data_IF_096695012368
#
_entry.id   IF_096695012368
#
_cell.length_a   1.000
_cell.length_b   1.000
_cell.length_c   1.000
_cell.angle_alpha   90.00
_cell.angle_beta   90.00
_cell.angle_gamma   90.00
#
_symmetry.space_group_name_H-M   'P 1'
#
loop_
_entity.id
_entity.type
_entity.pdbx_description
1 polymer ?
#
# COMPACT_ATOMS: atom_id res chain seq x y z
N UNK A 1 5.04 -79.17 4.02
CA UNK A 1 3.75 -79.98 3.71
C UNK A 1 3.14 -79.52 4.82
N UNK A 2 1.61 -78.32 4.72
CA UNK A 2 0.52 -79.13 4.51
C UNK A 2 -0.69 -79.14 5.53
N UNK A 3 -1.00 -77.98 6.56
CA UNK A 3 -2.52 -77.21 5.45
C UNK A 3 -3.62 -77.70 6.23
N UNK A 4 -4.07 -76.82 6.96
CA UNK A 4 -5.51 -76.30 7.17
C UNK A 4 -6.53 -76.90 8.03
N UNK A 5 -7.44 -76.92 8.86
CA UNK A 5 -8.58 -77.18 9.21
C UNK A 5 -9.36 -76.06 10.74
N UNK A 6 -10.11 -75.06 10.02
CA UNK A 6 -10.58 -74.15 10.70
C UNK A 6 -12.05 -74.40 9.91
N UNK A 7 -13.09 -74.34 10.82
CA UNK A 7 -14.75 -74.54 11.25
C UNK A 7 -15.49 -73.62 10.54
N UNK A 8 -16.42 -74.23 9.72
CA UNK A 8 -17.49 -73.05 9.06
C UNK A 8 -18.46 -73.53 9.78
N UNK A 9 -19.75 -72.87 10.26
CA UNK A 9 -21.00 -73.05 10.25
C UNK A 9 -22.04 -72.42 9.14
N UNK A 10 -23.27 -73.10 8.71
CA UNK A 10 -24.07 -72.92 7.97
C UNK A 10 -24.88 -71.82 7.38
N UNK A 11 -25.14 -71.53 5.98
CA UNK A 11 -25.66 -70.60 5.23
C UNK A 11 -27.40 -70.15 6.06
N UNK A 12 -26.77 -68.45 6.19
CA UNK A 12 -28.24 -67.89 6.85
C UNK A 12 -29.02 -67.64 5.38
N UNK A 13 -30.10 -68.11 5.58
CA UNK A 13 -31.35 -67.60 4.21
C UNK A 13 -31.55 -66.06 4.07
N UNK A 14 -31.43 -65.75 2.73
CA UNK A 14 -32.06 -64.22 2.55
C UNK A 14 -33.04 -63.74 2.66
N UNK A 15 -33.19 -63.13 3.45
CA UNK A 15 -34.96 -62.02 3.85
C UNK A 15 -34.52 -60.68 3.15
N UNK A 16 -35.76 -61.39 2.20
CA UNK A 16 -35.77 -59.95 1.46
C UNK A 16 -36.22 -58.68 2.10
N UNK A 17 -35.23 -57.46 2.37
CA UNK A 17 -35.92 -56.13 2.37
C UNK A 17 -35.32 -55.23 1.52
N UNK A 18 -36.67 -55.39 0.79
CA UNK A 18 -36.24 -54.15 -0.61
C UNK A 18 -36.21 -52.79 0.22
N UNK A 19 -35.43 -51.98 0.90
CA UNK A 19 -35.47 -51.19 1.17
C UNK A 19 -34.77 -50.14 -0.25
N UNK A 20 -35.61 -49.60 -0.36
CA UNK A 20 -35.36 -48.59 -2.22
C UNK A 20 -34.05 -47.98 -1.95
N UNK A 21 -32.80 -47.64 -2.68
CA UNK A 21 -31.85 -46.61 -2.05
C UNK A 21 -32.75 -45.04 -1.64
N UNK A 22 -32.58 -44.49 -0.63
CA UNK A 22 -32.94 -43.31 -0.41
C UNK A 22 -32.23 -42.14 -1.21
N UNK A 23 -32.64 -41.41 -2.61
CA UNK A 23 -31.43 -40.64 -3.26
C UNK A 23 -32.13 -40.02 -2.61
N UNK A 24 -30.94 -39.35 -1.63
CA UNK A 24 -30.66 -37.78 -1.45
C UNK A 24 -28.93 -37.85 -1.26
N UNK A 25 -28.46 -38.62 -2.14
CA UNK A 25 -26.79 -37.68 -2.55
C UNK A 25 -27.28 -36.64 -3.08
N UNK A 26 -27.19 -35.48 -2.57
CA UNK A 26 -27.65 -33.92 -2.50
C UNK A 26 -25.94 -34.03 -2.25
N UNK A 27 -24.80 -33.86 -3.40
CA UNK A 27 -23.67 -33.67 -3.83
C UNK A 27 -23.51 -32.56 -3.14
N UNK A 28 -22.30 -32.83 -2.17
CA UNK A 28 -22.28 -31.70 -1.14
C UNK A 28 -21.02 -30.48 -2.04
N UNK A 29 -20.83 -31.34 -2.79
CA UNK A 29 -19.98 -30.33 -4.02
C UNK A 29 -20.44 -28.99 -4.39
N UNK A 30 -21.87 -28.94 -4.44
CA UNK A 30 -22.60 -27.54 -4.71
C UNK A 30 -23.39 -26.72 -3.81
N UNK A 31 -22.81 -26.79 -2.06
CA UNK A 31 -23.30 -25.82 -1.17
C UNK A 31 -23.05 -24.32 -1.63
N UNK A 32 -24.28 -23.88 -2.62
CA UNK A 32 -24.51 -22.38 -3.17
C UNK A 32 -23.93 -21.74 -1.42
N UNK A 33 -22.70 -21.29 -1.88
CA UNK A 33 -22.67 -20.22 -0.86
C UNK A 33 -23.09 -19.01 -1.42
N UNK A 34 -24.02 -18.77 0.43
CA UNK A 34 -24.41 -17.28 0.19
C UNK A 34 -23.44 -16.17 -0.02
N UNK A 35 -24.44 -15.00 -1.19
CA UNK A 35 -23.60 -13.98 -1.49
C UNK A 35 -23.19 -13.52 -0.66
N UNK A 36 -23.89 -13.27 0.52
CA UNK A 36 -22.86 -13.12 1.84
C UNK A 36 -21.65 -13.56 1.94
N UNK A 37 -21.85 -14.90 2.21
CA UNK A 37 -20.48 -15.74 2.10
C UNK A 37 -19.48 -15.31 1.25
N UNK A 38 -19.56 -15.01 0.12
CA UNK A 38 -18.96 -14.77 -0.95
C UNK A 38 -18.22 -13.31 -0.92
N UNK A 39 -19.31 -12.46 0.01
CA UNK A 39 -18.55 -11.23 0.06
C UNK A 39 -17.71 -10.93 1.53
N UNK A 40 -18.02 -11.80 2.34
CA UNK A 40 -17.29 -11.69 3.63
C UNK A 40 -15.65 -12.14 3.48
N UNK A 41 -15.48 -13.43 2.56
CA UNK A 41 -14.19 -13.94 2.18
C UNK A 41 -13.41 -13.05 1.22
N UNK A 42 -13.66 -11.89 0.84
CA UNK A 42 -12.93 -10.93 0.16
C UNK A 42 -11.95 -10.43 1.25
N UNK A 43 -10.53 -10.04 1.09
CA UNK A 43 -9.80 -9.33 0.91
C UNK A 43 -10.23 -7.85 1.74
N UNK A 44 -10.45 -7.46 0.74
CA UNK A 44 -11.12 -5.99 1.09
C UNK A 44 -12.71 -5.97 2.13
N UNK A 45 -13.09 -7.16 2.55
CA UNK A 45 -14.06 -6.76 3.46
C UNK A 45 -13.67 -6.39 4.40
N UNK A 46 -12.77 -6.78 5.43
CA UNK A 46 -12.03 -6.07 6.49
C UNK A 46 -11.62 -4.50 6.41
N UNK A 47 -11.32 -4.48 5.27
CA UNK A 47 -10.46 -3.26 4.87
C UNK A 47 -11.58 -1.89 5.00
N UNK A 48 -12.55 -2.64 3.90
CA UNK A 48 -14.05 -1.43 3.77
C UNK A 48 -14.57 -1.59 5.18
N UNK A 49 -14.89 -2.19 6.09
CA UNK A 49 -15.72 -2.69 7.07
C UNK A 49 -14.93 -2.00 8.39
N UNK A 50 -13.42 -1.34 8.06
CA UNK A 50 -12.63 -0.53 9.14
C UNK A 50 -12.99 0.99 8.63
N UNK A 51 -12.70 0.91 7.34
CA UNK A 51 -12.87 2.29 6.86
C UNK A 51 -14.16 2.87 6.85
N UNK A 52 -15.41 2.19 6.83
CA UNK A 52 -16.74 2.15 7.60
C UNK A 52 -16.66 2.69 9.28
N UNK A 53 -16.31 1.79 9.86
CA UNK A 53 -16.16 2.22 11.31
C UNK A 53 -15.77 3.92 11.43
N UNK A 54 -14.18 3.80 10.77
CA UNK A 54 -13.30 5.26 11.35
C UNK A 54 -14.38 5.97 10.89
N UNK A 55 -14.92 6.16 9.57
CA UNK A 55 -15.73 7.60 8.97
C UNK A 55 -16.97 7.62 9.75
N UNK A 56 -17.38 6.79 10.47
CA UNK A 56 -18.61 6.83 11.27
C UNK A 56 -18.29 7.69 12.45
N UNK A 57 -17.22 7.14 13.01
CA UNK A 57 -16.65 7.82 14.21
C UNK A 57 -16.11 9.24 14.21
N UNK A 58 -15.62 9.59 13.07
CA UNK A 58 -15.40 10.84 12.71
C UNK A 58 -16.33 12.10 11.96
N UNK A 59 -17.31 10.79 12.06
CA UNK A 59 -19.04 11.69 11.42
C UNK A 59 -19.26 12.19 12.84
N UNK A 60 -19.40 11.63 13.72
CA UNK A 60 -19.80 11.94 14.83
C UNK A 60 -18.94 12.85 15.69
N UNK A 61 -17.98 12.69 15.30
CA UNK A 61 -17.12 13.38 16.62
C UNK A 61 -16.77 15.09 16.19
N UNK A 62 -16.28 14.56 14.89
CA UNK A 62 -15.81 16.11 14.41
C UNK A 62 -16.36 15.99 12.85
N UNK A 63 -18.08 15.75 12.68
CA UNK A 63 -18.69 16.18 11.62
C UNK A 63 -19.45 17.84 11.27
N UNK A 64 -18.89 18.38 12.96
CA UNK A 64 -19.29 19.91 12.85
C UNK A 64 -18.20 20.49 12.24
N UNK A 65 -16.94 20.06 12.31
CA UNK A 65 -15.55 21.33 12.51
C UNK A 65 -15.03 21.27 11.22
N UNK A 66 -15.81 20.96 10.24
CA UNK A 66 -15.09 21.18 8.80
C UNK A 66 -14.34 20.23 8.44
N UNK A 67 -14.32 18.91 8.56
CA UNK A 67 -13.67 17.96 8.29
C UNK A 67 -14.05 17.27 6.92
N UNK A 68 -15.32 17.47 6.56
CA UNK A 68 -15.91 16.60 5.78
C UNK A 68 -16.37 17.87 4.46
N UNK A 69 -15.97 19.09 5.15
CA UNK A 69 -15.81 19.83 3.75
C UNK A 69 -14.83 19.49 2.48
N UNK A 70 -15.13 20.27 1.82
CA UNK A 70 -14.07 20.21 0.48
C UNK A 70 -12.75 20.30 0.61
N UNK A 71 -12.18 21.55 1.01
CA UNK A 71 -11.10 21.29 2.04
C UNK A 71 -10.38 20.29 2.67
N UNK A 72 -11.03 20.15 3.90
CA UNK A 72 -10.76 18.94 5.05
C UNK A 72 -11.11 17.37 4.09
N UNK A 73 -11.37 17.22 2.97
CA UNK A 73 -11.46 16.25 1.82
C UNK A 73 -10.07 15.97 1.42
N UNK A 74 -10.09 17.29 0.46
CA UNK A 74 -8.51 17.59 0.50
C UNK A 74 -7.26 17.08 1.17
N UNK A 75 -7.41 17.61 2.24
CA UNK A 75 -6.43 17.60 3.33
C UNK A 75 -6.26 16.30 3.31
N UNK A 76 -7.13 15.75 4.05
CA UNK A 76 -7.04 14.14 4.26
C UNK A 76 -6.71 13.23 3.09
N UNK A 77 -7.12 13.02 2.45
CA UNK A 77 -6.97 12.46 0.74
C UNK A 77 -5.66 12.68 0.46
N UNK A 78 -5.31 14.01 0.59
CA UNK A 78 -3.48 13.90 0.40
C UNK A 78 -2.82 13.25 0.90
N UNK A 79 -3.15 13.22 2.17
CA UNK A 79 -2.03 12.53 3.17
C UNK A 79 -1.98 11.03 2.64
N UNK A 80 -3.48 10.58 2.95
CA UNK A 80 -4.17 9.01 2.59
C UNK A 80 -3.22 8.40 1.02
N UNK A 81 -3.15 9.74 0.20
CA UNK A 81 -2.49 9.19 -1.09
C UNK A 81 -0.83 9.24 -0.85
N UNK A 82 -0.49 10.30 -0.30
CA UNK A 82 1.05 9.93 -0.12
C UNK A 82 1.43 8.71 0.73
N UNK A 83 0.62 7.84 1.44
CA UNK A 83 0.59 6.59 2.05
C UNK A 83 0.37 5.76 1.50
N UNK A 84 -1.05 6.35 0.62
CA UNK A 84 -1.69 5.05 -0.44
C UNK A 84 -0.17 4.58 -1.73
N UNK A 85 -0.08 5.73 -2.39
CA UNK A 85 1.61 5.36 -3.07
C UNK A 85 2.34 3.75 -2.25
N UNK A 86 2.90 4.40 -0.81
CA UNK A 86 4.09 3.70 -0.32
C UNK A 86 3.13 2.36 -0.26
N UNK A 87 1.78 2.14 0.56
CA UNK A 87 1.18 1.10 1.04
C UNK A 87 0.98 0.19 -0.22
N UNK A 88 0.95 0.74 -1.51
CA UNK A 88 0.98 -0.62 -2.83
C UNK A 88 1.65 -1.26 -3.49
N UNK A 89 3.32 -0.49 -3.37
CA UNK A 89 4.28 -0.85 -3.45
C UNK A 89 4.77 -2.32 -2.09
N UNK A 90 4.23 -1.87 -0.89
CA UNK A 90 4.47 -2.46 0.15
C UNK A 90 3.49 -4.06 0.11
N UNK A 91 2.67 -3.37 0.10
CA UNK A 91 1.41 -4.29 -0.52
C UNK A 91 1.38 -5.14 -1.19
N UNK A 92 2.16 -4.99 -2.98
CA UNK A 92 2.33 -6.32 -3.67
C UNK A 92 3.96 -7.26 -3.14
N UNK A 93 4.74 -6.18 -2.25
CA UNK A 93 5.65 -6.93 -1.97
C UNK A 93 5.86 -7.80 -1.19
N UNK A 94 4.60 -7.85 -0.02
CA UNK A 94 4.64 -8.29 1.21
C UNK A 94 3.75 -9.71 0.39
N UNK A 95 2.56 -9.33 -0.37
CA UNK A 95 2.21 -10.62 -0.77
C UNK A 95 3.02 -11.22 -1.95
N UNK A 96 3.97 -11.01 -2.19
CA UNK A 96 5.54 -12.25 -2.78
C UNK A 96 5.89 -12.74 -1.22
N UNK A 97 5.52 -12.37 -0.23
CA UNK A 97 6.39 -12.65 0.95
C UNK A 97 7.56 -12.60 1.50
N UNK A 98 7.91 -11.03 0.79
CA UNK A 98 9.08 -10.35 1.12
C UNK A 98 9.00 -9.30 1.78
N UNK A 99 9.97 -8.64 2.40
CA UNK A 99 9.21 -6.67 3.62
C UNK A 99 10.84 -5.87 2.93
N UNK A 100 10.40 -4.75 2.68
CA UNK A 100 11.17 -3.60 2.52
C UNK A 100 11.36 -2.75 3.27
N UNK A 101 11.87 -2.67 4.69
CA UNK A 101 12.31 -1.69 5.19
C UNK A 101 12.82 -0.13 4.88
N UNK A 102 13.79 -0.86 3.92
CA UNK A 102 14.33 0.56 3.29
C UNK A 102 13.54 1.32 2.22
N UNK A 103 12.20 1.61 2.00
CA UNK A 103 11.04 1.83 1.34
C UNK A 103 11.14 3.36 2.34
N UNK A 104 11.37 3.85 3.65
CA UNK A 104 11.16 4.86 4.85
C UNK A 104 12.47 5.84 3.91
N UNK A 105 13.89 5.18 4.25
CA UNK A 105 15.34 5.95 4.28
C UNK A 105 15.50 6.06 2.68
N UNK A 106 14.37 5.36 1.74
CA UNK A 106 14.23 5.64 -0.16
C UNK A 106 13.67 7.20 -0.45
N UNK A 107 12.89 7.63 0.76
CA UNK A 107 12.17 8.64 0.42
C UNK A 107 13.39 9.78 0.60
N UNK A 108 14.02 9.92 1.47
CA UNK A 108 14.74 11.26 1.78
C UNK A 108 16.40 11.07 0.93
N UNK A 109 16.48 9.97 0.73
CA UNK A 109 17.96 9.61 -0.28
C UNK A 109 17.09 10.08 -1.70
N UNK A 110 16.11 9.24 -2.49
CA UNK A 110 15.75 10.23 -3.36
C UNK A 110 15.63 11.34 -3.26
N UNK A 111 15.17 12.33 -2.43
CA UNK A 111 14.39 13.66 -2.41
C UNK A 111 15.90 14.35 -1.95
N UNK A 112 16.89 14.07 -2.17
CA UNK A 112 18.40 14.59 -2.13
C UNK A 112 18.97 14.11 -3.52
N UNK A 113 18.68 13.39 -3.89
CA UNK A 113 19.05 13.16 -5.45
C UNK A 113 18.00 14.18 -6.32
N UNK A 114 17.30 14.79 -6.15
CA UNK A 114 16.18 15.51 -6.72
C UNK A 114 17.14 17.38 -6.66
N UNK A 115 16.88 17.16 -4.94
CA UNK A 115 17.45 18.53 -4.76
C UNK A 115 19.17 19.11 -5.32
N UNK A 116 19.42 17.95 -4.59
CA UNK A 116 20.77 18.33 -4.56
C UNK A 116 21.40 18.90 -6.40
N UNK A 117 21.21 18.24 -6.98
CA UNK A 117 21.61 18.25 -8.32
C UNK A 117 20.88 19.10 -9.12
N UNK A 118 19.57 19.72 -8.39
CA UNK A 118 18.95 20.65 -9.54
C UNK A 118 19.34 22.36 -8.61
N UNK A 119 19.51 22.07 -7.10
CA UNK A 119 19.71 23.75 -6.47
C UNK A 119 21.16 23.95 -6.64
N UNK A 120 22.15 23.03 -6.27
CA UNK A 120 23.82 23.27 -6.57
C UNK A 120 24.25 22.61 -7.57
N UNK A 121 23.83 22.14 -8.24
CA UNK A 121 24.67 21.50 -9.59
C UNK A 121 23.70 22.25 -11.05
N UNK A 122 22.84 23.08 -10.41
CA UNK A 122 21.77 23.94 -11.65
C UNK A 122 21.22 22.74 -12.38
N UNK A 123 21.10 21.10 -12.39
CA UNK A 123 20.88 20.84 -13.48
C UNK A 123 18.88 20.75 -13.37
N UNK A 124 18.45 20.70 -14.86
CA UNK A 124 17.05 21.10 -15.24
C UNK A 124 16.24 19.94 -13.96
N UNK A 125 15.43 20.48 -13.32
CA UNK A 125 14.89 20.05 -12.60
C UNK A 125 14.23 18.26 -13.30
N UNK A 126 13.90 18.29 -14.30
CA UNK A 126 13.50 17.29 -15.16
C UNK A 126 14.51 16.03 -15.08
N UNK A 127 15.15 16.33 -15.49
CA UNK A 127 17.07 15.49 -15.59
C UNK A 127 17.19 15.16 -13.98
N UNK A 128 16.89 15.90 -12.84
CA UNK A 128 17.13 15.43 -11.40
C UNK A 128 16.37 14.50 -11.12
N UNK A 129 14.98 14.41 -11.73
CA UNK A 129 14.02 13.59 -11.23
C UNK A 129 14.12 12.21 -11.82
N UNK A 130 14.08 12.33 -13.59
CA UNK A 130 15.12 11.32 -13.93
C UNK A 130 16.12 10.07 -13.22
N UNK A 131 17.01 11.40 -12.76
CA UNK A 131 18.17 10.43 -11.93
C UNK A 131 17.69 10.21 -10.96
N UNK A 132 17.37 10.67 -9.84
CA UNK A 132 15.93 9.96 -8.70
C UNK A 132 15.37 8.84 -9.05
N UNK A 133 14.47 8.75 -10.50
CA UNK A 133 13.81 7.56 -10.43
C UNK A 133 14.68 6.01 -11.02
N UNK A 134 15.64 6.61 -12.03
CA UNK A 134 16.64 5.82 -12.25
C UNK A 134 17.67 4.96 -10.94
N UNK A 135 18.56 5.72 -10.36
CA UNK A 135 19.06 5.53 -8.96
C UNK A 135 18.02 4.98 -8.12
N UNK A 136 17.22 5.04 -7.54
CA UNK A 136 16.14 4.70 -6.34
C UNK A 136 15.90 3.05 -7.14
N UNK A 137 14.99 2.86 -8.57
CA UNK A 137 15.20 1.97 -8.70
C UNK A 137 16.31 0.54 -9.02
N UNK A 138 17.16 1.41 -9.08
CA UNK A 138 18.63 0.63 -9.45
C UNK A 138 18.81 0.07 -8.03
N UNK A 139 18.59 0.86 -6.48
CA UNK A 139 19.01 0.42 -5.39
C UNK A 139 17.94 -0.86 -5.32
N UNK A 140 16.53 -0.53 -5.42
CA UNK A 140 15.80 -1.53 -5.16
C UNK A 140 16.02 -2.86 -5.93
N UNK A 141 16.91 -3.02 -7.32
CA UNK A 141 17.02 -3.77 -8.10
C UNK A 141 17.69 -4.24 -6.86
N UNK A 142 19.04 -3.92 -6.57
CA UNK A 142 19.74 -3.92 -5.70
C UNK A 142 19.36 -5.16 -4.46
N UNK A 143 18.57 -4.74 -3.96
CA UNK A 143 18.01 -5.01 -2.86
C UNK A 143 17.44 -6.32 -3.37
N UNK A 144 16.67 -6.45 -4.38
CA UNK A 144 15.92 -7.40 -4.35
C UNK A 144 17.11 -8.66 -5.14
N UNK A 145 18.05 -8.03 -6.05
CA UNK A 145 19.22 -9.33 -6.27
C UNK A 145 19.97 -10.00 -5.04
N UNK A 146 20.28 -8.83 -3.94
CA UNK A 146 21.04 -9.23 -2.93
C UNK A 146 20.09 -10.84 -2.28
N UNK A 147 18.86 -10.20 -1.50
CA UNK A 147 17.83 -11.11 -1.00
C UNK A 147 17.70 -12.30 -2.34
N UNK A 148 17.65 -11.84 -3.51
CA UNK A 148 17.27 -13.48 -4.11
C UNK A 148 18.94 -14.30 -4.11
N UNK A 149 19.88 -13.60 -3.87
CA UNK A 149 21.16 -13.99 -4.26
C UNK A 149 22.11 -14.80 -2.75
N UNK A 150 21.71 -13.97 -2.11
CA UNK A 150 22.42 -14.92 -0.51
C UNK A 150 21.26 -15.41 0.14
N UNK A 151 20.41 -15.37 0.04
CA UNK A 151 18.70 -15.91 0.40
C UNK A 151 19.05 -15.72 2.00
N UNK A 152 19.56 -14.60 2.16
CA UNK A 152 19.47 -13.56 3.34
C UNK A 152 17.60 -13.50 3.75
N UNK A 153 17.45 -13.48 4.45
CA UNK A 153 15.87 -12.72 4.94
C UNK A 153 15.49 -11.33 4.14
N UNK A 154 14.65 -10.98 3.44
CA UNK A 154 14.98 -9.36 3.19
C UNK A 154 14.64 -8.66 4.31
N UNK A 155 13.65 -8.83 5.07
CA UNK A 155 14.07 -8.00 6.78
C UNK A 155 15.59 -7.65 6.78
N UNK A 156 16.62 -8.73 6.52
CA UNK A 156 18.19 -8.18 7.28
C UNK A 156 19.09 -7.22 6.41
N UNK A 157 18.15 -7.71 4.56
CA UNK A 157 19.48 -6.59 4.02
C UNK A 157 18.90 -5.58 4.03
N UNK A 158 17.24 -5.37 3.88
CA UNK A 158 16.34 -4.10 3.76
C UNK A 158 16.36 -2.99 4.84
N UNK A 159 16.49 -3.73 5.95
CA UNK A 159 17.44 -2.70 7.24
C UNK A 159 18.34 -2.80 7.27
N UNK A 160 19.83 -3.32 6.39
CA UNK A 160 20.95 -2.59 6.52
C UNK A 160 20.63 -1.72 5.60
N UNK A 161 19.88 -1.48 4.57
CA UNK A 161 20.04 -0.28 3.28
C UNK A 161 19.51 0.53 3.88
N UNK A 162 18.32 0.65 4.85
CA UNK A 162 17.92 1.38 5.88
C UNK A 162 19.12 2.52 6.44
N UNK A 163 19.77 1.73 7.05
CA UNK A 163 20.80 2.51 7.74
C UNK A 163 22.31 3.04 6.74
N UNK A 164 22.29 2.63 5.38
CA UNK A 164 23.30 2.64 4.65
C UNK A 164 22.47 3.95 3.99
N UNK A 165 21.45 3.93 3.10
CA UNK A 165 20.95 5.17 2.60
C UNK A 165 20.64 6.39 3.62
N UNK A 166 19.77 6.10 4.86
CA UNK A 166 19.70 7.01 6.01
C UNK A 166 21.17 7.74 6.06
N UNK A 167 22.36 6.98 6.22
CA UNK A 167 23.50 7.97 6.49
C UNK A 167 24.20 9.00 5.77
N UNK A 168 24.49 7.74 3.94
CA UNK A 168 24.05 8.37 2.65
C UNK A 168 23.71 9.75 2.40
N UNK A 169 22.55 9.67 2.85
CA UNK A 169 21.42 10.95 2.93
C UNK A 169 21.46 11.83 3.37
N UNK A 170 22.21 12.25 4.72
CA UNK A 170 23.35 13.18 5.68
C UNK A 170 24.20 13.53 5.02
N UNK A 171 25.28 12.20 4.82
CA UNK A 171 26.57 12.38 4.74
C UNK A 171 26.80 13.36 2.93
N UNK A 172 25.72 12.92 2.15
CA UNK A 172 25.79 13.66 1.13
C UNK A 172 24.90 14.90 1.07
N UNK A 173 23.89 14.95 2.21
CA UNK A 173 23.28 16.20 2.14
C UNK A 173 24.59 17.89 2.99
N UNK A 174 25.29 16.96 3.79
CA UNK A 174 26.24 17.96 4.60
C UNK A 174 27.70 18.50 3.52
N UNK A 175 28.00 17.18 2.50
CA UNK A 175 29.01 16.89 1.81
C UNK A 175 28.97 18.24 1.05
N UNK A 176 27.31 18.23 0.14
CA UNK A 176 27.05 19.02 -1.29
C UNK A 176 26.73 19.99 -0.82
N UNK A 177 25.97 20.44 0.41
CA UNK A 177 24.70 21.39 0.81
C UNK A 177 25.48 22.19 2.00
N UNK A 178 26.18 21.67 2.98
CA UNK A 178 26.43 22.29 4.06
C UNK A 178 25.31 21.92 4.89
N UNK A 179 24.28 21.24 4.91
CA UNK A 179 22.93 21.82 5.70
C UNK A 179 22.17 19.81 5.22
N UNK A 180 21.23 19.49 6.30
CA UNK A 180 20.48 18.37 6.01
C UNK A 180 19.28 19.06 5.51
N UNK A 181 18.64 19.63 5.05
CA UNK A 181 17.76 20.50 4.24
C UNK A 181 17.58 21.31 3.18
N UNK A 182 17.63 21.24 2.32
CA UNK A 182 18.07 21.71 0.96
C UNK A 182 16.43 22.34 -0.08
N UNK A 183 16.47 23.31 0.65
CA UNK A 183 15.14 24.17 -0.02
C UNK A 183 15.11 25.07 -1.54
N UNK A 184 14.34 25.33 -2.21
CA UNK A 184 14.49 26.46 -3.15
C UNK A 184 13.99 25.49 -4.54
N UNK A 185 13.47 23.47 -4.24
CA UNK A 185 12.97 22.90 -4.89
C UNK A 185 11.55 23.27 -5.96
N UNK A 186 10.87 24.33 -4.86
CA UNK A 186 9.58 24.18 -5.78
C UNK A 186 9.43 25.19 -6.81
N UNK A 187 10.31 26.71 -6.51
CA UNK A 187 10.27 27.27 -7.75
C UNK A 187 10.94 26.74 -8.74
N UNK A 188 11.88 25.96 -8.91
CA UNK A 188 12.39 25.51 -9.75
C UNK A 188 11.33 24.26 -10.39
N UNK A 189 10.68 23.33 -9.68
CA UNK A 189 9.76 22.77 -10.23
C UNK A 189 8.25 23.06 -10.72
N UNK A 190 8.00 24.61 -10.39
CA UNK A 190 6.77 25.56 -11.14
C UNK A 190 7.49 25.75 -12.46
N UNK A 191 8.60 25.93 -12.51
CA UNK A 191 9.06 26.68 -13.69
C UNK A 191 9.38 25.64 -15.08
N UNK A 192 9.51 24.39 -14.43
CA UNK A 192 10.34 23.32 -15.02
C UNK A 192 8.60 22.68 -16.06
N UNK A 193 8.39 22.72 -17.44
CA UNK A 193 7.09 22.35 -17.96
C UNK A 193 6.79 20.72 -17.38
N UNK A 194 7.86 20.11 -17.38
CA UNK A 194 7.36 18.49 -17.02
C UNK A 194 7.14 18.24 -15.28
N UNK A 195 8.14 19.13 -14.80
CA UNK A 195 8.02 19.08 -13.34
C UNK A 195 6.50 19.77 -13.01
N UNK A 196 6.07 20.79 -13.18
CA UNK A 196 5.06 21.52 -13.30
C UNK A 196 3.69 20.78 -13.58
N UNK A 197 3.63 20.01 -14.57
CA UNK A 197 2.44 19.34 -15.26
C UNK A 197 2.41 18.02 -14.44
N UNK A 198 3.19 17.06 -14.17
CA UNK A 198 3.44 15.93 -13.39
C UNK A 198 2.98 15.75 -12.18
N UNK A 199 4.08 16.53 -11.60
CA UNK A 199 4.34 16.50 -9.88
C UNK A 199 4.62 17.76 -8.95
N UNK A 200 3.61 18.65 -9.68
CA UNK A 200 4.38 19.75 -8.51
C UNK A 200 2.09 20.65 -8.79
N UNK A 201 2.01 20.65 -7.56
CA UNK A 201 0.69 21.27 -7.33
C UNK A 201 -0.55 20.97 -7.75
N UNK A 202 -1.92 21.26 -7.99
CA UNK A 202 -2.97 20.74 -8.33
C UNK A 202 -3.23 20.44 -9.64
N UNK A 203 -4.11 19.39 -9.60
CA UNK A 203 -4.88 19.44 -11.34
C UNK A 203 -6.16 20.00 -11.32
N UNK A 204 -6.66 20.24 -12.46
CA UNK A 204 -8.20 20.66 -12.84
C UNK A 204 -8.27 21.75 -12.34
N UNK A 205 -7.09 23.03 -11.80
CA UNK A 205 -7.45 24.22 -11.37
C UNK A 205 -8.74 24.97 -12.09
N UNK A 206 -8.67 25.19 -13.50
CA UNK A 206 -10.05 25.91 -14.12
C UNK A 206 -11.30 25.22 -14.15
N UNK A 207 -11.69 23.99 -13.87
CA UNK A 207 -13.05 23.58 -13.12
C UNK A 207 -13.12 23.94 -12.08
N UNK A 208 -12.61 23.77 -11.10
CA UNK A 208 -12.43 24.60 -9.41
C UNK A 208 -12.86 25.61 -9.56
N UNK A 209 -12.21 26.23 -10.00
CA UNK A 209 -12.22 27.69 -10.20
C UNK A 209 -13.77 27.89 -10.82
N UNK A 210 -14.57 27.54 -12.15
CA UNK A 210 -15.41 27.52 -12.61
C UNK A 210 -16.44 27.46 -11.81
N UNK A 211 -16.47 26.17 -10.65
CA UNK A 211 -17.33 25.84 -9.85
C UNK A 211 -17.94 26.77 -9.07
N UNK A 212 -16.42 27.46 -8.47
CA UNK A 212 -16.78 28.47 -7.55
C UNK A 212 -17.22 29.90 -8.25
N UNK A 213 -16.69 30.03 -9.18
CA UNK A 213 -17.41 31.12 -9.48
C UNK A 213 -19.11 30.51 -9.97
N UNK A 214 -19.85 29.81 -9.93
CA UNK A 214 -21.14 29.22 -10.19
C UNK A 214 -21.86 28.97 -8.61
N UNK A 215 -21.27 28.68 -7.73
CA UNK A 215 -21.95 29.14 -6.34
C UNK A 215 -21.58 27.76 -5.62
N UNK A 216 -20.87 27.08 -6.13
CA UNK A 216 -19.96 25.28 -5.92
C UNK A 216 -18.66 25.70 -5.13
N UNK A 217 -18.87 25.60 -3.58
CA UNK A 217 -17.55 26.16 -2.85
C UNK A 217 -17.09 27.32 -2.58
N UNK A 218 -16.25 27.77 -2.02
CA UNK A 218 -15.80 29.29 -1.56
C UNK A 218 -15.28 29.51 -2.06
N UNK A 219 -15.08 30.87 -2.84
CA UNK A 219 -14.22 32.09 -3.32
C UNK A 219 -13.52 33.00 -2.11
N UNK A 220 -12.22 32.91 -2.22
CA UNK A 220 -11.86 33.61 -1.52
C UNK A 220 -11.58 35.35 -2.17
N UNK A 221 -11.30 36.22 -1.61
CA UNK A 221 -11.37 37.28 -1.62
C UNK A 221 -10.82 37.86 -3.00
N UNK A 222 -9.70 37.09 -3.12
CA UNK A 222 -8.32 37.20 -4.37
C UNK A 222 -8.92 36.49 -5.86
N UNK A 223 -10.15 36.31 -5.73
CA UNK A 223 -10.72 35.52 -7.27
C UNK A 223 -10.47 33.82 -7.14
N UNK A 224 -10.26 33.39 -5.98
CA UNK A 224 -9.81 31.82 -6.32
C UNK A 224 -10.70 31.34 -5.45
N UNK A 225 -10.50 29.71 -6.08
CA UNK A 225 -10.99 28.72 -5.48
C UNK A 225 -10.78 28.51 -3.88
N UNK A 226 -10.90 28.08 -2.76
CA UNK A 226 -10.67 28.02 -1.52
C UNK A 226 -9.58 26.75 -1.76
N UNK A 227 -10.43 25.85 -2.64
CA UNK A 227 -10.22 24.73 -2.76
C UNK A 227 -9.37 24.21 -4.29
N UNK A 228 -8.38 24.61 -4.78
CA UNK A 228 -7.74 25.24 -6.23
C UNK A 228 -7.62 24.26 -7.11
N UNK A 229 -8.02 22.59 -6.26
CA UNK A 229 -8.16 21.31 -7.30
C UNK A 229 -7.67 20.44 -6.85
N UNK A 230 -7.71 19.11 -7.57
CA UNK A 230 -7.16 18.20 -7.07
C UNK A 230 -5.76 17.93 -6.85
N UNK A 231 -5.25 17.81 -5.31
CA UNK A 231 -3.94 17.34 -5.32
C UNK A 231 -3.33 16.42 -6.23
N UNK A 232 -2.29 16.67 -6.99
CA UNK A 232 -1.22 15.65 -8.34
C UNK A 232 -1.06 14.20 -7.59
N UNK A 233 -0.55 14.11 -6.26
CA UNK A 233 -0.17 12.99 -5.48
C UNK A 233 -1.64 12.19 -5.56
N UNK A 234 -2.72 12.56 -5.25
CA UNK A 234 -4.19 11.81 -5.66
C UNK A 234 -4.39 11.15 -6.89
N UNK A 235 -4.18 11.80 -7.70
CA UNK A 235 -4.31 11.44 -9.33
C UNK A 235 -3.08 9.69 -9.41
N UNK A 236 -1.68 10.49 -8.70
CA UNK A 236 -0.98 9.72 -8.69
C UNK A 236 -1.07 8.21 -8.50
N UNK A 237 -1.89 8.28 -7.07
CA UNK A 237 -2.06 7.39 -5.90
C UNK A 237 -2.92 6.09 -7.02
N UNK A 238 -4.04 7.13 -7.40
CA UNK A 238 -5.20 6.62 -8.18
C UNK A 238 -4.81 5.52 -9.25
N UNK A 239 -4.14 6.17 -10.19
CA UNK A 239 -3.33 5.64 -11.75
C UNK A 239 -2.75 4.36 -11.06
N UNK A 240 -1.70 4.43 -10.32
CA UNK A 240 -0.80 3.23 -9.40
C UNK A 240 -1.76 2.51 -8.73
N UNK A 241 -2.17 2.38 -7.98
CA UNK A 241 -3.37 1.54 -7.09
C UNK A 241 -4.45 1.15 -8.55
N UNK A 242 -4.46 1.79 -9.23
CA UNK A 242 -5.65 0.87 -10.60
C UNK A 242 -4.59 0.43 -11.44
N UNK A 243 -3.39 0.35 -11.55
CA UNK A 243 -2.53 -0.47 -12.54
C UNK A 243 -2.01 -1.91 -11.49
N UNK A 244 -1.37 -1.27 -10.57
CA UNK A 244 -1.28 -2.30 -9.46
C UNK A 244 -2.70 -3.27 -9.31
N UNK A 245 -3.59 -2.87 -9.07
CA UNK A 245 -4.88 -3.78 -9.09
C UNK A 245 -5.23 -4.31 -10.32
N UNK A 246 -4.93 -3.76 -11.33
CA UNK A 246 -5.40 -4.66 -12.82
C UNK A 246 -4.32 -5.45 -12.63
N UNK A 247 -2.63 -5.61 -12.69
CA UNK A 247 -1.84 -5.98 -12.59
C UNK A 247 -1.89 -7.61 -11.68
N UNK A 248 -2.26 -7.10 -10.18
CA UNK A 248 -2.84 -8.14 -9.85
C UNK A 248 -3.93 -9.38 -9.68
N UNK A 249 -4.99 -8.50 -10.39
CA UNK A 249 -6.51 -9.31 -10.18
C UNK A 249 -6.09 -9.86 -11.77
N UNK A 250 -6.09 -9.37 -12.53
CA UNK A 250 -6.19 -9.94 -14.36
C UNK A 250 -5.15 -10.25 -15.33
N UNK A 251 -3.68 -10.28 -14.64
CA UNK A 251 -2.38 -10.66 -15.26
C UNK A 251 -1.86 -11.68 -14.61
N UNK A 252 -1.10 -12.26 -15.67
CA UNK A 252 -0.28 -13.26 -15.71
C UNK A 252 0.74 -13.17 -14.10
N UNK A 253 1.31 -11.82 -14.32
CA UNK A 253 2.20 -11.50 -13.60
C UNK A 253 1.96 -11.31 -12.09
N UNK A 254 0.66 -11.35 -12.06
CA UNK A 254 -0.49 -11.33 -10.16
C UNK A 254 -0.34 -12.68 -10.26
N UNK A 255 -0.75 -13.45 -11.13
CA UNK A 255 -0.55 -15.09 -10.52
C UNK A 255 0.50 -15.72 -10.09
N UNK A 256 1.80 -15.03 -10.75
CA UNK A 256 2.94 -15.32 -10.07
C UNK A 256 3.30 -14.39 -8.27
N UNK A 257 2.92 -13.37 -8.11
CA UNK A 257 3.10 -12.71 -6.96
C UNK A 257 2.33 -13.51 -6.05
N UNK A 258 1.06 -13.71 -6.10
CA UNK A 258 0.33 -15.03 -5.18
C UNK A 258 1.17 -16.36 -5.12
N UNK A 259 1.72 -16.69 -6.43
CA UNK A 259 1.95 -18.38 -5.90
C UNK A 259 3.64 -18.14 -5.29
N UNK A 260 4.15 -17.23 -5.74
CA UNK A 260 5.66 -16.21 -4.86
C UNK A 260 5.08 -16.91 -3.47
N UNK A 261 4.51 -15.84 -3.01
CA UNK A 261 4.14 -15.65 -1.45
C UNK A 261 3.56 -16.61 -1.24
N UNK A 262 2.59 -17.85 -1.75
CA UNK A 262 2.42 -19.18 -1.08
C UNK A 262 3.30 -19.73 -1.00
N UNK A 263 4.03 -20.45 -1.91
CA UNK A 263 5.03 -21.90 -1.72
C UNK A 263 6.02 -21.02 -3.14
N UNK A 264 7.41 -20.49 -2.47
CA UNK A 264 8.03 -20.19 -3.79
C UNK A 264 8.73 -21.39 -4.40
N UNK A 265 9.08 -22.45 -3.65
CA UNK A 265 9.85 -23.79 -4.06
C UNK A 265 8.42 -24.39 -4.93
N UNK A 266 7.30 -24.47 -4.48
CA UNK A 266 6.16 -24.91 -5.86
C UNK A 266 6.29 -24.12 -6.68
N UNK A 267 5.81 -22.75 -6.69
CA UNK A 267 5.93 -21.62 -7.78
C UNK A 267 6.94 -21.96 -8.70
N UNK A 268 8.44 -22.28 -8.33
CA UNK A 268 9.64 -22.59 -8.55
C UNK A 268 9.24 -23.86 -9.97
N UNK A 269 8.93 -25.20 -9.30
CA UNK A 269 8.55 -26.23 -10.14
C UNK A 269 7.53 -26.08 -11.21
N UNK A 270 6.83 -25.41 -10.86
CA UNK A 270 5.55 -24.73 -11.87
C UNK A 270 6.27 -24.10 -13.35
N UNK A 271 7.30 -23.55 -13.01
CA UNK A 271 8.01 -22.82 -14.42
C UNK A 271 7.97 -21.13 -13.71
N UNK A 272 7.63 -20.77 -12.96
CA UNK A 272 7.54 -19.61 -12.09
C UNK A 272 8.86 -18.85 -11.83
N UNK A 273 9.02 -17.66 -12.72
CA UNK A 273 10.04 -17.28 -12.51
C UNK A 273 10.48 -16.45 -11.29
N UNK A 274 10.44 -17.06 -10.33
CA UNK A 274 10.49 -16.73 -9.05
C UNK A 274 11.14 -15.18 -8.37
N UNK A 275 13.13 -15.49 -9.16
CA UNK A 275 14.06 -14.60 -9.02
C UNK A 275 13.49 -13.17 -9.58
N UNK A 276 12.74 -13.23 -10.41
CA UNK A 276 12.59 -12.09 -11.59
C UNK A 276 11.56 -10.98 -10.55
N UNK A 277 10.33 -12.10 -9.94
CA UNK A 277 9.43 -11.46 -9.40
C UNK A 277 9.50 -10.64 -8.66
N UNK A 278 10.40 -11.16 -7.50
CA UNK A 278 10.71 -10.65 -6.48
C UNK A 278 11.40 -9.50 -6.60
N UNK A 279 12.57 -9.56 -7.23
CA UNK A 279 13.27 -8.46 -8.05
C UNK A 279 13.03 -7.21 -8.27
N UNK A 280 11.09 -7.77 -9.18
CA UNK A 280 10.44 -6.56 -9.77
C UNK A 280 9.67 -5.64 -9.01
N UNK A 281 9.46 -6.33 -7.53
CA UNK A 281 8.86 -5.79 -6.42
C UNK A 281 9.63 -5.26 -5.50
N UNK A 282 10.62 -5.42 -5.53
CA UNK A 282 12.01 -4.28 -4.97
C UNK A 282 11.70 -3.25 -5.95
N UNK A 283 11.83 -3.52 -7.01
CA UNK A 283 11.93 -1.93 -7.96
C UNK A 283 10.84 -1.37 -7.73
N UNK A 284 9.61 -1.67 -7.65
CA UNK A 284 8.03 -1.10 -7.26
C UNK A 284 8.36 -0.77 -6.64
N UNK A 285 8.66 -1.33 -5.61
CA UNK A 285 9.04 -0.21 -4.08
C UNK A 285 9.54 0.66 -3.78
N UNK A 286 10.86 0.56 -4.71
CA UNK A 286 11.86 1.43 -4.53
C UNK A 286 11.44 3.21 -5.59
N UNK A 287 10.35 2.49 -6.98
CA UNK A 287 9.83 3.52 -7.19
C UNK A 287 8.79 4.41 -6.63
N UNK A 288 8.07 3.47 -5.78
CA UNK A 288 7.02 4.18 -4.74
C UNK A 288 7.36 5.18 -4.08
N UNK A 289 8.22 4.70 -3.41
CA UNK A 289 9.12 5.59 -2.75
C UNK A 289 9.80 7.16 -3.05
N UNK A 290 10.36 6.89 -4.42
CA UNK A 290 10.72 8.24 -5.27
C UNK A 290 9.74 8.79 -5.84
N UNK A 291 8.97 8.55 -5.94
CA UNK A 291 7.36 8.78 -6.40
C UNK A 291 6.78 9.53 -5.38
N UNK A 292 6.55 9.11 -4.06
CA UNK A 292 6.52 9.89 -2.92
C UNK A 292 7.40 11.40 -2.73
N UNK A 293 8.40 10.77 -3.13
CA UNK A 293 9.59 12.18 -2.73
C UNK A 293 9.61 12.98 -3.38
N UNK A 294 9.12 12.97 -5.00
CA UNK A 294 9.77 14.26 -5.80
C UNK A 294 8.34 14.87 -6.08
N UNK A 295 7.02 14.20 -5.12
CA UNK A 295 5.54 14.47 -5.42
C UNK A 295 5.88 15.47 -4.27
N UNK A 296 6.72 15.44 -3.00
CA UNK A 296 6.38 15.31 -1.45
C UNK A 296 7.63 16.86 -2.11
N UNK A 297 9.05 16.83 -2.65
CA UNK A 297 9.71 17.75 -3.05
C UNK A 297 9.43 18.63 -3.81
N UNK A 298 8.33 18.33 -4.48
CA UNK A 298 8.02 19.39 -5.83
C UNK A 298 6.69 19.90 -5.18
N UNK A 299 6.68 19.91 -4.31
CA UNK A 299 4.88 20.82 -3.52
C UNK A 299 5.62 21.09 -2.28
N UNK A 300 6.36 20.64 -1.54
CA UNK A 300 6.63 21.19 0.15
C UNK A 300 7.60 22.50 -0.94
N UNK A 301 8.68 22.20 -1.73
CA UNK A 301 10.01 22.69 -2.60
C UNK A 301 11.37 22.45 -1.12
N UNK A 302 11.29 22.47 -0.60
CA UNK A 302 12.46 21.71 0.01
C UNK A 302 12.86 19.83 0.25
N UNK A 303 13.90 19.13 0.18
CA UNK A 303 13.99 17.95 0.36
C UNK A 303 14.96 18.03 1.96
N UNK A 304 14.86 17.19 2.83
CA UNK A 304 15.13 17.00 3.53
C UNK A 304 15.62 15.28 4.33
N UNK A 305 16.98 15.51 4.77
CA UNK A 305 17.55 13.98 4.90
C UNK A 305 16.60 13.05 6.10
N UNK A 306 15.78 13.77 7.10
CA UNK A 306 14.95 13.12 7.69
C UNK A 306 13.25 12.69 7.45
N UNK A 307 13.24 12.85 5.72
CA UNK A 307 11.89 12.43 5.40
C UNK A 307 11.89 11.25 5.16
N UNK A 308 10.81 10.83 5.28
CA UNK A 308 10.37 8.73 5.10
C UNK A 308 10.87 8.56 6.65
N UNK A 309 10.94 9.15 7.83
CA UNK A 309 10.79 8.86 8.98
C UNK A 309 9.89 8.12 8.94
N UNK A 310 9.71 6.55 9.89
CA UNK A 310 8.68 5.54 9.99
C UNK A 310 8.05 5.68 9.14
N UNK A 311 8.05 5.91 7.65
CA UNK A 311 7.04 5.88 6.25
C UNK A 311 7.32 3.90 6.21
N UNK A 312 8.16 3.22 6.38
CA UNK A 312 8.59 1.92 6.40
C UNK A 312 7.47 1.14 7.24
N UNK A 313 7.03 1.80 8.41
CA UNK A 313 6.39 1.20 9.33
C UNK A 313 5.24 0.86 9.29
N UNK A 314 4.40 2.97 8.81
CA UNK A 314 3.20 3.10 8.23
C UNK A 314 2.38 2.69 7.07
N UNK A 315 3.52 2.14 6.17
CA UNK A 315 3.36 1.87 4.29
C UNK A 315 2.87 0.39 4.77
N UNK A 316 3.64 -0.26 5.67
CA UNK A 316 3.48 -1.58 6.14
C UNK A 316 2.03 -2.13 6.86
N UNK A 317 1.90 -1.11 8.20
CA UNK A 317 0.73 -1.24 8.74
C UNK A 317 -0.96 -0.76 7.81
N UNK A 318 -0.74 -0.05 6.81
CA UNK A 318 -1.57 0.81 6.00
C UNK A 318 -2.10 -0.53 4.99
N UNK A 319 -1.24 -1.43 4.39
CA UNK A 319 -1.25 -2.84 3.94
C UNK A 319 -1.67 -4.24 4.86
N UNK A 320 -1.71 -3.76 5.85
CA UNK A 320 -1.70 -4.85 6.69
C UNK A 320 -3.60 -5.07 7.38
N UNK A 321 -4.06 -3.40 7.20
CA UNK A 321 -5.39 -2.74 7.95
C UNK A 321 -6.10 -3.51 6.66
N UNK A 322 -5.23 -3.14 5.58
CA UNK A 322 -6.22 -3.42 3.99
C UNK A 322 -6.14 -4.70 3.68
N UNK A 323 -5.47 -5.88 4.82
CA UNK A 323 -5.95 -7.38 4.62
C UNK A 323 -4.72 -7.88 4.31
N UNK A 324 -3.62 -7.61 3.77
CA UNK A 324 -2.45 -8.47 3.34
C UNK A 324 -2.09 -8.58 4.38
N UNK A 325 -1.08 -10.02 3.98
CA UNK A 325 -0.45 -11.19 4.75
C UNK A 325 0.60 -10.77 4.84
N UNK A 326 1.07 -10.85 6.19
CA UNK A 326 2.35 -10.68 6.50
C UNK A 326 3.45 -11.84 6.27
N UNK A 327 2.91 -13.13 6.16
CA UNK A 327 3.28 -13.95 5.43
C UNK A 327 3.21 -14.37 4.02
N UNK A 328 2.71 -13.61 3.45
CA UNK A 328 3.14 -13.49 1.89
C UNK A 328 1.56 -14.81 0.95
N UNK A 329 1.46 -15.06 0.08
CA UNK A 329 0.76 -15.79 -0.70
C UNK A 329 -1.32 -14.95 -0.67
N UNK A 330 -1.46 -13.66 0.23
CA UNK A 330 -2.75 -13.24 -0.06
C UNK A 330 -2.75 -11.80 0.82
N UNK A 331 -3.17 -10.94 -0.48
CA UNK A 331 -3.74 -9.63 -0.09
C UNK A 331 -4.48 -8.87 -1.53
N UNK A 332 -4.84 -7.64 -1.42
CA UNK A 332 -5.46 -6.40 -1.98
C UNK A 332 -5.03 -5.19 -1.95
N UNK A 333 -4.73 -5.11 -3.51
CA UNK A 333 -4.21 -3.47 -3.28
C UNK A 333 -5.43 -2.64 -3.17
N UNK A 334 -6.40 -2.85 -3.54
CA UNK A 334 -7.78 -1.93 -3.04
C UNK A 334 -7.75 -2.31 -1.68
N UNK A 335 -7.77 -3.31 -1.04
CA UNK A 335 -7.90 -3.22 0.46
C UNK A 335 -6.23 -2.72 1.15
N UNK A 336 -5.19 -2.29 0.75
CA UNK A 336 -4.44 -1.59 1.17
C UNK A 336 -4.48 -0.01 0.76
N UNK A 337 -5.54 0.48 -0.32
CA UNK A 337 -5.93 1.67 -0.61
C UNK A 337 -6.95 2.14 0.72
N UNK A 338 -7.87 1.04 0.79
CA UNK A 338 -8.27 1.42 2.78
C UNK A 338 -7.93 1.81 3.53
N UNK A 339 -7.13 0.82 3.52
CA UNK A 339 -6.02 0.74 5.07
C UNK A 339 -5.41 2.33 4.90
N UNK A 340 -4.67 2.85 3.54
CA UNK A 340 -4.11 4.29 4.11
C UNK A 340 -5.28 5.15 3.73
N UNK A 341 -6.07 5.09 3.22
CA UNK A 341 -7.61 5.97 3.16
C UNK A 341 -7.70 6.09 4.95
N UNK A 342 -7.97 5.02 5.73
CA UNK A 342 -8.00 4.92 7.12
C UNK A 342 -6.87 5.73 7.77
N UNK A 343 -5.87 5.73 7.61
CA UNK A 343 -4.88 6.08 8.02
C UNK A 343 -4.61 7.70 8.08
N UNK A 344 -4.49 8.06 6.18
CA UNK A 344 -5.19 9.10 6.67
C UNK A 344 -6.07 10.46 7.09
N UNK A 345 -7.14 9.89 7.18
CA UNK A 345 -8.41 10.42 7.91
C UNK A 345 -8.27 10.19 9.20
N UNK A 346 -7.51 9.17 9.70
CA UNK A 346 -7.23 9.32 11.05
C UNK A 346 -6.09 10.49 11.61
N UNK A 347 -5.38 10.38 11.17
CA UNK A 347 -4.02 10.94 10.92
C UNK A 347 -4.31 12.74 10.69
N UNK A 348 -5.59 13.16 9.82
CA UNK A 348 -5.89 14.49 10.34
C UNK A 348 -7.37 14.82 11.39
N UNK A 349 -7.89 13.37 10.86
CA UNK A 349 -9.42 13.69 11.62
C UNK A 349 -9.16 13.93 13.09
N UNK A 350 -7.99 13.63 13.79
CA UNK A 350 -7.85 14.00 15.25
C UNK A 350 -7.74 15.22 15.13
N UNK A 351 -7.40 16.41 14.50
CA UNK A 351 -6.65 17.64 14.68
C UNK A 351 -8.17 18.57 14.26
N UNK A 352 -9.04 18.11 13.61
CA UNK A 352 -10.45 18.46 13.41
C UNK A 352 -11.49 17.73 15.19
N UNK A 353 -10.99 17.24 16.02
CA UNK A 353 -11.20 17.02 17.09
C UNK A 353 -10.64 17.91 18.00
N UNK A 354 -11.54 17.89 19.51
CA UNK A 354 -10.64 18.80 20.49
C UNK A 354 -9.86 17.49 21.22
N UNK A 355 -9.60 16.82 21.02
CA UNK A 355 -8.39 15.72 21.25
C UNK A 355 -6.97 15.95 21.15
N UNK A 356 -6.12 16.02 22.17
CA UNK A 356 -4.60 16.40 22.01
C UNK A 356 -3.53 15.58 20.60
N UNK A 357 -3.40 16.41 19.65
CA UNK A 357 -2.74 15.44 19.05
C UNK A 357 -1.74 14.52 19.28
N UNK A 358 -1.21 14.58 20.73
CA UNK A 358 -0.05 13.89 21.32
C UNK A 358 -0.51 12.34 21.28
N UNK A 359 -1.83 12.12 21.36
CA UNK A 359 -2.24 11.10 21.44
C UNK A 359 -2.97 9.76 20.50
N UNK A 360 -2.03 10.91 19.17
CA UNK A 360 -2.24 10.00 17.63
C UNK A 360 -1.65 8.79 17.58
N UNK A 361 -0.45 8.47 18.07
CA UNK A 361 0.24 7.46 18.01
C UNK A 361 -0.49 5.97 18.82
N UNK A 362 -1.43 6.63 20.14
CA UNK A 362 -1.47 5.95 21.11
C UNK A 362 -2.69 5.45 20.33
N UNK A 363 -3.49 5.94 19.64
CA UNK A 363 -5.03 5.90 18.93
C UNK A 363 -4.33 4.82 17.81
N UNK A 364 -3.79 5.09 17.05
CA UNK A 364 -3.16 4.72 15.50
C UNK A 364 -2.47 3.21 15.92
N UNK A 365 -2.74 2.55 17.55
CA UNK A 365 -1.76 2.01 17.56
C UNK A 365 -3.49 0.69 18.49
N UNK A 366 -4.13 1.32 19.23
CA UNK A 366 -5.24 0.76 19.58
C UNK A 366 -6.09 0.56 18.27
N UNK A 367 -6.05 1.35 16.87
CA UNK A 367 -6.88 0.96 15.74
C UNK A 367 -6.37 -0.39 15.15
N UNK A 368 -4.81 -0.26 14.84
CA UNK A 368 -4.21 -1.78 14.22
C UNK A 368 -4.58 -2.69 15.10
N UNK A 369 -4.36 -2.78 16.12
CA UNK A 369 -4.62 -3.74 16.64
C UNK A 369 -5.90 -4.31 17.06
N UNK A 370 -6.77 -3.10 16.97
CA UNK A 370 -8.86 -3.66 16.65
C UNK A 370 -8.71 -4.01 15.09
N UNK A 371 -8.55 -3.42 14.60
CA UNK A 371 -8.17 -3.85 13.03
C UNK A 371 -7.69 -5.39 13.33
N UNK A 372 -6.64 -5.42 13.49
CA UNK A 372 -5.87 -7.14 12.98
C UNK A 372 -6.46 -8.26 13.82
N UNK A 373 -7.25 -7.34 15.09
CA UNK A 373 -7.85 -8.74 15.67
C UNK A 373 -9.49 -9.01 14.89
N UNK A 374 -10.30 -7.97 14.42
CA UNK A 374 -11.51 -8.40 13.41
C UNK A 374 -10.75 -8.67 12.33
N UNK A 375 -9.79 -8.67 11.80
CA UNK A 375 -9.30 -9.15 10.26
C UNK A 375 -9.33 -10.83 10.61
N UNK A 376 -8.50 -11.16 11.85
CA UNK A 376 -8.27 -12.57 12.26
C UNK A 376 -9.36 -13.16 12.62
N UNK A 377 -10.64 -12.50 13.43
CA UNK A 377 -11.94 -13.24 14.01
C UNK A 377 -12.42 -13.24 12.81
N UNK A 378 -13.30 -12.40 11.74
CA UNK A 378 -13.63 -12.67 10.70
C UNK A 378 -13.13 -13.65 9.91
N UNK A 379 -11.62 -13.76 9.52
CA UNK A 379 -11.21 -15.05 8.96
C UNK A 379 -11.72 -16.60 9.73
N UNK A 380 -11.59 -16.68 11.37
CA UNK A 380 -11.41 -17.81 12.10
C UNK A 380 -13.01 -18.33 11.47
N UNK A 381 -13.79 -17.63 11.62
CA UNK A 381 -15.32 -17.89 11.36
C UNK A 381 -15.78 -18.19 10.33
N UNK A 382 -14.72 -17.68 9.21
CA UNK A 382 -15.61 -17.91 7.53
C UNK A 382 -14.81 -19.47 7.81
N UNK A 383 -12.97 -19.32 8.05
CA UNK A 383 -13.02 -21.54 8.07
C UNK A 383 -13.81 -22.12 9.22
N UNK A 384 -14.10 -21.91 9.81
CA UNK A 384 -15.18 -22.56 10.45
C UNK A 384 -16.62 -22.95 9.89
N UNK A 385 -16.90 -21.86 8.63
CA UNK A 385 -18.43 -22.16 8.54
C UNK A 385 -18.52 -22.81 6.71
#
# INVERSE_FOLDING_TARGET
MGVAGKHFPPPVETSNTNAAPSHSDSDERVRKESWFGHLLNRPEFAAISGAVLVFLVFALTAGSSGMFNLDGVMNWSQVSAYLGILSVGACLLMIAGEFDLSIGSMIGFSGMMVAIPSVYFHWPISLAILFAFAGSMLLGALNGYLVMRTRLPSFIVTLAFLFILRGLTLALSIMFADRTIVSGVGDLAQNDWLANTLFHGVAFNGFFTMLAQHGIGTMLDNGHALVPGIPKVILWWIALAAVCAFVLAKTRAGNWILAVGGDANAAKNVGVPVRRVKISLFVLTAFCACLFAVLQVCDIGSAAADRGLQKEFEAIIAAVIGGTLLTGGYGSVVGACFGALIFGVVQIGITYTNVSSDWFRVFLGVMLLIAVLFNHYVRRRVAQS
#
